data_IF_884431934483
#
_entry.id   IF_884431934483
#
_cell.length_a   1.000
_cell.length_b   1.000
_cell.length_c   1.000
_cell.angle_alpha   90.00
_cell.angle_beta   90.00
_cell.angle_gamma   90.00
#
_symmetry.space_group_name_H-M   'P 1'
#
loop_
_entity.id
_entity.type
_entity.pdbx_description
1 polymer ?
#
# COMPACT_ATOMS: atom_id res chain seq x y z
N UNK A 1 11.51 27.74 3.92
CA UNK A 1 10.35 27.35 3.74
C UNK A 1 10.67 25.92 2.85
N UNK A 2 10.30 24.64 3.75
CA UNK A 2 10.58 23.46 3.57
C UNK A 2 9.59 23.19 2.39
N UNK A 3 9.99 22.75 1.28
CA UNK A 3 8.80 22.31 0.00
C UNK A 3 8.76 21.37 0.32
N UNK A 4 7.39 21.39 0.39
CA UNK A 4 6.74 20.32 0.10
C UNK A 4 6.94 19.29 -0.63
N UNK A 5 7.52 18.08 -0.29
CA UNK A 5 8.11 17.17 -1.60
C UNK A 5 7.45 16.49 -2.39
N UNK A 6 7.41 17.16 -3.49
CA UNK A 6 6.66 17.61 -4.75
C UNK A 6 7.87 17.44 -5.60
N UNK A 7 8.76 16.74 -5.49
CA UNK A 7 9.94 16.75 -6.59
C UNK A 7 9.65 15.25 -7.37
N UNK A 8 9.49 15.18 -8.66
CA UNK A 8 8.89 14.26 -9.25
C UNK A 8 10.22 13.90 -10.22
N UNK A 9 11.46 14.46 -9.66
CA UNK A 9 12.77 13.95 -10.45
C UNK A 9 13.24 12.71 -9.57
N UNK A 10 12.62 12.54 -8.10
CA UNK A 10 13.14 11.33 -7.31
C UNK A 10 12.00 10.25 -7.50
N UNK A 11 10.61 10.46 -8.54
CA UNK A 11 9.16 8.97 -8.08
C UNK A 11 10.52 8.18 -8.50
N UNK A 12 11.46 7.58 -9.07
CA UNK A 12 11.83 5.98 -9.27
C UNK A 12 13.50 6.27 -8.93
N UNK A 13 13.71 6.99 -8.48
CA UNK A 13 15.25 6.84 -7.37
C UNK A 13 14.98 6.19 -6.16
N UNK A 14 15.70 5.34 -6.06
CA UNK A 14 15.79 3.94 -4.43
C UNK A 14 16.90 5.26 -3.72
N UNK A 15 16.12 4.62 -2.37
CA UNK A 15 17.10 4.87 -0.99
C UNK A 15 18.21 5.84 -0.92
N UNK A 16 19.03 5.15 -1.15
CA UNK A 16 20.37 5.30 -1.00
C UNK A 16 21.19 6.57 -2.00
N UNK A 17 20.20 7.04 -3.18
CA UNK A 17 20.62 8.15 -4.21
C UNK A 17 19.42 9.60 -3.76
N UNK A 18 18.80 9.21 -2.31
CA UNK A 18 17.71 10.77 -2.46
C UNK A 18 18.35 11.48 -0.94
N UNK A 19 18.70 12.84 -1.10
CA UNK A 19 19.78 13.57 -0.39
C UNK A 19 18.80 12.88 1.02
N UNK A 20 19.49 13.54 2.09
CA UNK A 20 18.42 13.41 4.05
C UNK A 20 17.80 14.73 3.79
N UNK A 21 16.73 14.56 3.93
CA UNK A 21 15.95 15.97 4.53
C UNK A 21 14.57 15.90 3.44
N UNK A 22 14.60 15.22 2.31
CA UNK A 22 13.04 14.71 1.46
C UNK A 22 12.24 14.57 1.88
N UNK A 23 12.93 13.62 2.65
CA UNK A 23 11.46 12.32 3.00
C UNK A 23 10.30 13.02 4.44
N UNK A 24 9.43 12.95 4.11
CA UNK A 24 8.35 13.20 5.58
C UNK A 24 8.28 12.81 6.80
N UNK A 25 7.75 13.72 8.18
CA UNK A 25 7.96 12.84 9.06
C UNK A 25 6.76 12.52 9.74
N UNK A 26 7.20 11.41 10.99
CA UNK A 26 5.80 10.77 11.32
C UNK A 26 5.18 11.66 11.74
N UNK A 27 4.08 11.40 11.72
CA UNK A 27 2.76 12.64 12.00
C UNK A 27 2.78 13.75 11.41
N UNK A 28 3.69 14.11 10.34
CA UNK A 28 3.64 15.38 9.62
C UNK A 28 2.80 15.37 9.25
N UNK A 29 2.25 16.80 8.58
CA UNK A 29 1.08 17.36 7.76
C UNK A 29 1.17 16.28 6.44
N UNK A 30 2.35 15.72 5.78
CA UNK A 30 2.27 14.72 4.65
C UNK A 30 1.92 13.62 5.07
N UNK A 31 2.31 12.91 5.99
CA UNK A 31 1.40 11.98 6.63
C UNK A 31 -0.01 12.28 7.07
N UNK A 32 -0.57 13.05 8.27
CA UNK A 32 -1.27 13.19 8.22
C UNK A 32 -2.57 13.50 7.03
N UNK A 33 -2.11 14.20 5.59
CA UNK A 33 -2.60 13.98 4.52
C UNK A 33 -2.83 12.65 4.27
N UNK A 34 -1.85 11.68 4.03
CA UNK A 34 -2.54 10.18 3.48
C UNK A 34 -2.98 9.57 4.21
N UNK A 35 -3.46 9.89 5.77
CA UNK A 35 -3.86 9.08 6.11
C UNK A 35 -4.87 9.48 6.48
N UNK A 36 -5.06 10.55 6.04
CA UNK A 36 -6.64 11.21 5.52
C UNK A 36 -7.41 11.12 4.31
N UNK A 37 -6.67 10.86 3.39
CA UNK A 37 -6.68 10.19 2.05
C UNK A 37 -7.33 9.04 2.26
N UNK A 38 -6.53 7.90 2.81
CA UNK A 38 -6.93 6.35 2.95
C UNK A 38 -8.04 6.57 3.79
N UNK A 39 -8.41 7.39 4.68
CA UNK A 39 -9.39 7.11 5.62
C UNK A 39 -10.85 7.32 5.05
N UNK A 40 -10.84 8.42 4.82
CA UNK A 40 -11.23 9.20 3.55
C UNK A 40 -12.01 8.30 2.10
N UNK A 41 -11.20 7.45 1.17
CA UNK A 41 -11.40 6.53 0.44
C UNK A 41 -11.94 5.06 1.12
N UNK A 42 -11.51 4.63 2.54
CA UNK A 42 -12.50 3.69 2.94
C UNK A 42 -13.67 3.85 3.34
N UNK A 43 -13.84 5.06 3.65
CA UNK A 43 -15.30 5.43 4.61
C UNK A 43 -16.41 5.61 3.49
N UNK A 44 -15.62 5.79 2.13
CA UNK A 44 -16.66 6.36 0.68
C UNK A 44 -16.42 4.66 0.04
N UNK A 45 -15.58 4.03 0.43
CA UNK A 45 -15.75 2.58 -0.34
C UNK A 45 -16.66 1.64 0.38
N UNK A 46 -16.75 2.05 1.77
CA UNK A 46 -17.76 1.22 2.88
C UNK A 46 -19.07 1.80 2.62
N UNK A 47 -18.87 3.02 2.72
CA UNK A 47 -20.97 3.77 2.24
C UNK A 47 -21.23 3.06 0.52
N UNK A 48 -20.23 2.81 -0.25
CA UNK A 48 -21.20 2.25 -1.47
C UNK A 48 -21.03 0.73 -1.70
N UNK A 49 -19.96 0.40 -0.84
CA UNK A 49 -19.81 -1.11 -0.77
C UNK A 49 -21.34 -1.62 -0.12
N UNK A 50 -21.78 -1.05 1.48
CA UNK A 50 -23.17 -1.62 1.91
C UNK A 50 -24.20 -1.22 0.55
N UNK A 51 -24.43 -0.57 -0.01
CA UNK A 51 -25.35 -0.44 -1.57
C UNK A 51 -25.34 -1.43 -2.27
N UNK A 52 -24.36 -1.84 -2.36
CA UNK A 52 -24.15 -2.87 -3.56
C UNK A 52 -24.73 -4.37 -3.15
N UNK A 53 -25.52 -4.57 -4.51
CA UNK A 53 -26.01 -5.84 -4.53
C UNK A 53 -24.81 -7.35 -4.38
N UNK A 54 -25.00 -8.46 -3.77
CA UNK A 54 -23.92 -9.83 -3.85
C UNK A 54 -23.29 -9.68 -4.82
N UNK A 55 -23.02 -9.33 -6.42
CA UNK A 55 -22.58 -9.45 -7.91
C UNK A 55 -21.66 -8.42 -7.60
N UNK A 56 -21.89 -7.23 -7.30
CA UNK A 56 -21.38 -6.21 -7.38
C UNK A 56 -20.05 -5.83 -6.30
N UNK A 57 -20.54 -6.51 -4.80
CA UNK A 57 -19.65 -6.82 -3.90
C UNK A 57 -18.37 -7.95 -4.51
N UNK A 58 -18.75 -8.98 -5.07
CA UNK A 58 -17.51 -10.06 -5.77
C UNK A 58 -17.05 -9.57 -6.57
N UNK A 59 -17.08 -8.43 -7.55
CA UNK A 59 -16.70 -7.99 -8.76
C UNK A 59 -15.88 -6.88 -8.03
N UNK A 60 -16.02 -6.63 -6.78
CA UNK A 60 -14.76 -5.33 -6.32
C UNK A 60 -14.32 -6.21 -5.37
N UNK A 61 -14.38 -6.82 -4.73
CA UNK A 61 -13.53 -7.62 -3.90
C UNK A 61 -12.67 -8.40 -5.06
N UNK A 62 -13.07 -9.26 -6.09
CA UNK A 62 -12.02 -9.43 -7.03
C UNK A 62 -11.01 -8.55 -7.86
N UNK A 63 -11.68 -7.62 -7.96
CA UNK A 63 -11.02 -5.93 -8.66
C UNK A 63 -10.19 -5.55 -7.52
N UNK A 64 -10.63 -5.47 -6.65
CA UNK A 64 -9.48 -5.06 -5.95
C UNK A 64 -8.42 -6.30 -5.09
N UNK A 65 -8.45 -7.12 -5.22
CA UNK A 65 -7.42 -8.37 -4.98
C UNK A 65 -6.39 -8.61 -6.06
N UNK A 66 -6.84 -8.19 -7.48
CA UNK A 66 -6.06 -8.11 -8.23
C UNK A 66 -5.40 -7.01 -8.69
N UNK A 67 -5.92 -5.73 -8.20
CA UNK A 67 -4.94 -4.90 -8.34
C UNK A 67 -3.75 -4.60 -7.15
N UNK A 68 -4.13 -5.30 -6.17
CA UNK A 68 -3.27 -5.37 -5.53
C UNK A 68 -2.04 -6.25 -5.98
N UNK A 69 -2.21 -7.34 -5.77
CA UNK A 69 -1.42 -8.12 -6.78
C UNK A 69 -0.22 -7.77 -7.92
N UNK A 70 -1.22 -6.85 -8.80
CA UNK A 70 -0.63 -5.89 -9.61
C UNK A 70 0.06 -5.22 -9.06
N UNK A 71 -0.14 -4.24 -8.51
CA UNK A 71 0.86 -3.20 -7.90
C UNK A 71 2.10 -4.16 -7.11
N UNK A 72 2.24 -5.03 -5.99
CA UNK A 72 3.11 -5.75 -5.87
C UNK A 72 3.95 -5.90 -6.75
N UNK A 73 3.19 -6.95 -8.03
CA UNK A 73 4.58 -7.52 -9.14
C UNK A 73 4.75 -6.32 -10.04
N UNK A 74 3.47 -4.62 -10.38
CA UNK A 74 4.82 -3.20 -10.78
C UNK A 74 5.50 -3.10 -9.70
N UNK A 75 5.71 -3.08 -8.62
CA UNK A 75 7.01 -2.77 -7.79
C UNK A 75 8.26 -3.62 -7.81
N UNK A 76 8.01 -5.18 -8.14
CA UNK A 76 8.91 -6.20 -8.00
C UNK A 76 9.41 -6.23 -9.59
N UNK A 77 8.82 -5.69 -10.55
CA UNK A 77 9.01 -5.27 -12.01
C UNK A 77 9.99 -3.73 -11.74
N UNK A 78 9.80 -3.03 -11.03
CA UNK A 78 10.35 -1.65 -11.27
C UNK A 78 11.81 -1.90 -10.83
N UNK A 79 11.94 -2.27 -9.88
CA UNK A 79 12.96 -2.93 -8.65
C UNK A 79 14.15 -3.62 -9.53
N UNK A 80 13.44 -4.50 -10.37
CA UNK A 80 14.11 -5.59 -10.67
C UNK A 80 14.92 -4.60 -12.30
N UNK A 81 14.04 -3.78 -12.77
CA UNK A 81 14.65 -2.99 -13.88
C UNK A 81 15.56 -1.84 -13.30
N UNK A 82 15.70 -1.34 -12.15
CA UNK A 82 16.54 -0.75 -11.58
C UNK A 82 18.03 -1.41 -10.89
N UNK A 83 18.05 -2.50 -11.03
CA UNK A 83 18.85 -3.83 -10.70
C UNK A 83 19.08 -3.65 -9.23
N UNK A 84 18.11 -3.02 -8.32
CA UNK A 84 17.91 -2.75 -6.73
C UNK A 84 17.08 -4.31 -6.09
N UNK A 85 17.23 -5.40 -6.85
CA UNK A 85 16.63 -6.43 -6.38
C UNK A 85 17.87 -7.16 -5.61
N UNK A 86 17.38 -7.16 -3.81
CA UNK A 86 17.71 -7.89 -3.02
C UNK A 86 17.11 -8.73 -2.37
N UNK A 87 17.32 -10.01 -1.84
CA UNK A 87 16.33 -11.29 -1.01
C UNK A 87 15.47 -10.95 0.62
N UNK A 88 15.76 -9.31 0.27
CA UNK A 88 14.60 -8.34 1.33
C UNK A 88 13.52 -7.88 1.25
N UNK A 89 13.56 -7.89 -0.58
CA UNK A 89 12.60 -6.70 -0.93
C UNK A 89 11.59 -7.92 -1.98
N UNK A 90 12.01 -9.23 -1.15
CA UNK A 90 11.02 -10.32 -1.99
C UNK A 90 9.74 -10.70 -1.18
N UNK A 91 8.48 -10.30 -1.85
CA UNK A 91 7.24 -10.39 -1.44
C UNK A 91 6.87 -11.17 -0.02
N UNK A 92 7.85 -11.33 0.68
CA UNK A 92 7.58 -12.32 2.01
C UNK A 92 7.14 -11.15 3.04
N UNK A 93 7.15 -9.81 2.88
CA UNK A 93 6.68 -9.14 3.93
C UNK A 93 5.42 -9.19 3.86
N UNK A 94 4.56 -9.01 5.46
CA UNK A 94 3.31 -9.79 5.69
C UNK A 94 2.31 -8.34 5.30
N UNK A 95 2.49 -7.44 5.00
CA UNK A 95 2.05 -6.52 3.95
C UNK A 95 1.69 -6.98 2.36
N UNK A 96 2.59 -7.40 1.68
CA UNK A 96 2.78 -7.93 0.75
C UNK A 96 2.31 -9.76 0.70
N UNK A 97 2.38 -10.44 1.44
CA UNK A 97 1.36 -11.63 1.12
C UNK A 97 0.09 -10.79 1.83
N UNK A 98 -0.45 -10.31 2.79
CA UNK A 98 -1.94 -9.61 2.57
C UNK A 98 -2.72 -9.32 1.35
N UNK A 99 -2.15 -9.10 0.62
CA UNK A 99 -2.26 -8.60 -1.13
C UNK A 99 -2.25 -9.86 -1.73
N UNK A 100 -2.04 -10.97 -1.76
CA UNK A 100 -1.75 -12.38 -2.26
C UNK A 100 -3.17 -13.08 -1.33
N UNK A 101 -3.24 -12.79 -0.40
CA UNK A 101 -3.99 -13.57 0.35
C UNK A 101 -5.77 -13.18 0.68
N UNK A 102 -5.32 -11.99 0.02
CA UNK A 102 -6.96 -10.85 -0.36
C UNK A 102 -7.29 -11.34 -1.34
N UNK A 103 -6.38 -11.16 -2.31
CA UNK A 103 -6.75 -12.12 -3.68
C UNK A 103 -7.09 -13.15 -3.89
N UNK A 104 -6.66 -14.25 -3.25
CA UNK A 104 -6.99 -15.84 -2.64
C UNK A 104 -8.23 -16.00 -2.12
N UNK A 105 -8.84 -15.02 -0.96
CA UNK A 105 -9.75 -15.02 -0.18
C UNK A 105 -10.97 -14.51 -1.29
N UNK A 106 -10.39 -13.67 -2.08
CA UNK A 106 -11.73 -12.87 -2.76
C UNK A 106 -12.30 -14.15 -4.41
N UNK A 107 -11.45 -15.25 -4.30
CA UNK A 107 -12.13 -15.44 -5.28
C UNK A 107 -12.26 -16.98 -4.97
N UNK A 108 -12.10 -17.87 -3.57
CA UNK A 108 -12.16 -19.14 -3.21
C UNK A 108 -12.87 -19.21 -2.07
N UNK A 109 -12.74 -17.75 -1.32
CA UNK A 109 -13.77 -17.49 -0.33
C UNK A 109 -14.26 -18.79 1.23
N UNK A 110 -12.73 -18.97 1.24
CA UNK A 110 -12.10 -19.86 2.43
C UNK A 110 -12.20 -19.28 3.54
N UNK A 111 -13.01 -19.34 4.89
CA UNK A 111 -13.30 -19.16 6.13
C UNK A 111 -12.26 -19.03 6.65
N UNK A 112 -11.44 -19.57 6.74
CA UNK A 112 -10.26 -19.44 7.93
C UNK A 112 -9.26 -18.40 7.36
N UNK A 113 -8.95 -18.69 5.79
CA UNK A 113 -8.24 -17.36 5.49
C UNK A 113 -8.88 -15.98 5.76
N UNK A 114 -10.05 -15.75 5.56
CA UNK A 114 -10.44 -14.49 5.89
C UNK A 114 -10.26 -14.46 7.70
N UNK A 115 -10.20 -15.30 8.05
CA UNK A 115 -10.18 -15.39 9.61
C UNK A 115 -8.73 -14.74 9.61
N UNK A 116 -7.71 -15.34 9.04
CA UNK A 116 -5.87 -15.00 9.29
C UNK A 116 -6.31 -13.36 8.55
N UNK A 117 -7.04 -12.83 7.48
CA UNK A 117 -6.92 -11.41 7.20
C UNK A 117 -7.38 -10.58 7.93
N UNK A 118 -8.32 -10.25 8.90
CA UNK A 118 -9.19 -9.97 9.93
C UNK A 118 -7.93 -9.88 10.99
N UNK A 119 -7.48 -11.03 12.00
CA UNK A 119 -6.78 -11.06 12.53
C UNK A 119 -5.14 -11.16 12.77
N UNK A 120 -4.77 -11.16 11.80
CA UNK A 120 -3.58 -10.80 11.47
C UNK A 120 -3.28 -9.49 10.27
N UNK A 121 -4.19 -9.84 9.71
CA UNK A 121 -3.38 -8.60 8.19
C UNK A 121 -3.92 -7.48 7.95
N UNK A 122 -5.02 -7.58 8.81
CA UNK A 122 -6.06 -6.04 9.57
C UNK A 122 -4.79 -5.17 10.46
N UNK A 123 -4.75 -6.04 12.03
CA UNK A 123 -3.63 -4.71 12.51
C UNK A 123 -3.06 -4.77 11.94
N UNK A 124 -1.87 -5.67 10.95
CA UNK A 124 -0.83 -5.12 10.73
C UNK A 124 -0.73 -4.15 9.69
N UNK A 125 -1.60 -4.44 8.94
CA UNK A 125 -1.61 -2.82 8.11
C UNK A 125 -1.85 -1.54 9.02
N UNK A 126 -2.88 -1.84 9.51
CA UNK A 126 -3.41 -0.31 10.70
C UNK A 126 -1.70 0.26 10.91
N UNK A 127 -0.68 -0.54 12.20
CA UNK A 127 0.19 -0.36 12.59
C UNK A 127 1.04 -0.24 11.48
N UNK A 128 1.24 -0.32 10.35
CA UNK A 128 2.25 0.50 9.14
C UNK A 128 1.51 1.36 8.77
N UNK A 129 0.51 1.52 8.96
CA UNK A 129 0.11 3.06 8.36
C UNK A 129 0.29 3.98 8.76
N UNK A 130 -0.14 3.96 10.51
CA UNK A 130 0.68 4.73 11.29
C UNK A 130 1.90 4.62 11.59
N UNK A 131 3.15 3.78 11.65
CA UNK A 131 4.23 3.95 11.66
C UNK A 131 4.83 3.28 10.23
N UNK A 132 5.08 4.09 9.44
CA UNK A 132 5.79 3.65 8.05
C UNK A 132 7.05 4.19 8.04
N UNK A 133 7.68 2.59 7.43
CA UNK A 133 9.16 2.60 7.31
C UNK A 133 9.46 4.11 6.38
N UNK A 134 8.56 3.92 5.03
CA UNK A 134 8.91 4.91 3.84
C UNK A 134 8.80 6.23 4.21
N UNK A 135 9.30 6.54 5.29
CA UNK A 135 9.30 8.11 5.34
C UNK A 135 10.58 8.45 4.89
N UNK A 136 11.32 8.12 4.68
CA UNK A 136 12.70 8.49 4.24
C UNK A 136 12.53 8.91 2.42
N UNK A 137 11.03 8.56 1.90
CA UNK A 137 10.99 9.09 0.54
C UNK A 137 9.94 10.34 0.60
N UNK A 138 10.14 10.64 -0.74
CA UNK A 138 9.27 12.04 -1.00
C UNK A 138 7.67 12.04 -0.77
N UNK A 139 6.53 12.30 -0.45
CA UNK A 139 5.40 12.62 -0.57
C UNK A 139 4.52 11.75 -1.65
N UNK A 140 5.54 11.93 -2.68
CA UNK A 140 4.97 11.40 -4.28
C UNK A 140 6.23 10.62 -5.04
N UNK A 141 6.29 9.17 -4.01
CA UNK A 141 6.81 8.53 -4.66
C UNK A 141 6.32 7.11 -4.97
N UNK A 142 6.66 6.32 -5.78
CA UNK A 142 5.83 4.83 -6.50
C UNK A 142 6.13 3.98 -4.95
N UNK A 143 7.53 4.01 -3.91
CA UNK A 143 6.97 3.18 -2.77
C UNK A 143 5.76 4.02 -1.75
N UNK A 144 6.00 5.67 -1.66
CA UNK A 144 5.15 5.91 -0.83
C UNK A 144 3.77 5.71 -1.33
N UNK A 145 3.15 6.17 -2.14
CA UNK A 145 1.90 5.59 -3.07
C UNK A 145 1.83 3.99 -2.89
N UNK A 146 2.53 3.12 -3.08
CA UNK A 146 1.78 1.56 -2.62
C UNK A 146 1.82 1.77 -1.34
N UNK A 147 2.92 1.97 -0.63
CA UNK A 147 2.55 1.79 0.95
C UNK A 147 1.47 2.21 1.65
N UNK A 148 0.49 3.26 0.98
CA UNK A 148 -0.53 4.12 1.72
C UNK A 148 -1.97 3.26 0.66
N UNK A 149 -1.81 2.41 -0.18
CA UNK A 149 -2.62 1.67 -1.34
C UNK A 149 -2.83 0.26 -0.47
#
# INVERSE_FOLDING_TARGET
MRRLGIDLSYFFTYEDEIPDGVGFSHFGPVHLLWLGVCAGLLLLFLHYYKRWGGRRRLLAERGIGIFLVGLEVYRIAVLALIGKMSLYQLPLHLCSMAGFLCCLHAFFKWDWLGQVLYTLCLPGTVLALLFPDWVRYPAIHFITIQGFT
#
